data_IF_702934665502
#
_entry.id   IF_702934665502
#
_cell.length_a   1.000
_cell.length_b   1.000
_cell.length_c   1.000
_cell.angle_alpha   90.00
_cell.angle_beta   90.00
_cell.angle_gamma   90.00
#
_symmetry.space_group_name_H-M   'P 1'
#
loop_
_entity.id
_entity.type
_entity.pdbx_description
1 polymer ?
#
# COMPACT_ATOMS: atom_id res chain seq x y z
N UNK A 1 -6.66 -10.12 -5.20
CA UNK A 1 -7.86 -11.31 -5.40
C UNK A 1 -9.15 -10.58 -4.52
N UNK A 2 -10.10 -11.10 -5.50
CA UNK A 2 -11.83 -10.16 -5.21
C UNK A 2 -11.79 -10.81 -3.88
N UNK A 3 -12.55 -10.30 -3.23
CA UNK A 3 -13.32 -10.96 -1.88
C UNK A 3 -11.88 -11.78 -1.00
N UNK A 4 -10.73 -11.20 -1.09
CA UNK A 4 -9.93 -11.46 -0.09
C UNK A 4 -10.02 -10.66 1.56
N UNK A 5 -10.83 -9.44 1.07
CA UNK A 5 -10.70 -8.88 2.54
C UNK A 5 -11.82 -9.41 3.31
N UNK A 6 -12.81 -9.54 2.04
CA UNK A 6 -13.94 -9.89 3.12
C UNK A 6 -13.44 -11.40 3.83
N UNK A 7 -12.94 -12.74 3.04
CA UNK A 7 -12.94 -13.49 3.62
C UNK A 7 -12.12 -13.34 5.30
N UNK A 8 -11.08 -12.38 5.15
CA UNK A 8 -10.03 -12.08 6.24
C UNK A 8 -10.70 -11.83 7.20
N UNK A 9 -12.03 -10.52 6.93
CA UNK A 9 -12.74 -9.94 8.28
C UNK A 9 -13.53 -10.82 8.32
N UNK A 10 -14.17 -11.84 8.02
CA UNK A 10 -14.75 -13.20 8.55
C UNK A 10 -14.26 -14.39 9.44
N UNK A 11 -13.16 -14.50 8.87
CA UNK A 11 -12.22 -15.74 9.56
C UNK A 11 -11.52 -15.08 10.70
N UNK A 12 -10.80 -13.43 10.52
CA UNK A 12 -10.07 -13.62 11.68
C UNK A 12 -11.27 -12.22 12.77
N UNK A 13 -12.41 -12.15 12.39
CA UNK A 13 -13.28 -11.30 13.60
C UNK A 13 -13.16 -9.59 13.49
N UNK A 14 -12.16 -9.29 12.91
CA UNK A 14 -11.53 -7.93 13.14
C UNK A 14 -11.36 -7.17 11.58
N UNK A 15 -11.28 -5.98 11.99
CA UNK A 15 -11.18 -4.98 10.41
C UNK A 15 -10.12 -5.26 9.63
N UNK A 16 -10.27 -5.19 8.09
CA UNK A 16 -8.80 -5.59 7.35
C UNK A 16 -9.19 -4.64 6.14
N UNK A 17 -8.03 -4.23 6.37
CA UNK A 17 -7.94 -3.03 5.24
C UNK A 17 -6.78 -3.81 3.69
N UNK A 18 -7.11 -3.70 3.02
CA UNK A 18 -5.51 -3.35 1.74
C UNK A 18 -4.85 -2.67 1.87
N UNK A 19 -3.22 -2.90 2.08
CA UNK A 19 -2.56 -2.02 2.43
C UNK A 19 -2.03 -0.65 1.40
N UNK A 20 -2.18 0.15 1.53
CA UNK A 20 -1.56 1.89 0.77
C UNK A 20 -0.12 2.09 0.95
N UNK A 21 0.88 1.89 0.54
CA UNK A 21 2.28 2.48 1.21
C UNK A 21 2.27 3.85 0.42
N UNK A 22 1.39 4.37 -0.57
CA UNK A 22 1.48 5.76 -0.87
C UNK A 22 0.75 6.92 -0.50
N UNK A 23 -0.09 6.16 0.52
CA UNK A 23 -1.13 7.06 1.69
C UNK A 23 -0.33 8.48 2.07
N UNK A 24 0.72 8.41 2.20
CA UNK A 24 1.19 9.64 2.68
C UNK A 24 2.79 10.38 1.91
N UNK A 25 2.56 9.53 0.41
CA UNK A 25 3.15 10.32 -0.28
C UNK A 25 2.91 10.97 -1.24
N UNK A 26 3.81 12.37 -1.47
CA UNK A 26 3.02 13.76 -2.66
C UNK A 26 3.50 12.61 -3.86
N UNK A 27 2.50 12.73 -5.11
CA UNK A 27 3.03 12.43 -6.36
C UNK A 27 1.56 12.93 -7.28
N UNK A 28 2.32 12.90 -8.40
CA UNK A 28 1.40 13.68 -9.62
C UNK A 28 -0.09 12.65 -9.52
N UNK A 29 -1.41 13.51 -9.80
CA UNK A 29 -2.67 12.70 -9.83
C UNK A 29 -2.80 11.66 -10.78
N UNK A 30 -2.49 11.72 -11.62
CA UNK A 30 -2.17 10.88 -13.14
C UNK A 30 -1.70 9.32 -12.62
N UNK A 31 -0.58 9.74 -11.95
CA UNK A 31 -0.37 8.18 -11.16
C UNK A 31 -1.06 7.13 -10.17
N UNK A 32 -2.18 8.31 -10.01
CA UNK A 32 -2.93 7.39 -8.70
C UNK A 32 -3.62 6.25 -9.12
N UNK A 33 -4.36 6.14 -10.27
CA UNK A 33 -4.94 4.85 -11.12
C UNK A 33 -3.85 3.50 -11.28
N UNK A 34 -2.76 3.84 -11.75
CA UNK A 34 -1.28 2.97 -11.82
C UNK A 34 -1.14 2.55 -10.26
N UNK A 35 -0.74 3.57 -9.12
CA UNK A 35 -0.79 3.21 -7.92
C UNK A 35 -1.36 2.28 -6.93
N UNK A 36 -2.71 2.32 -7.15
CA UNK A 36 -3.91 1.60 -6.43
C UNK A 36 -4.13 0.49 -7.21
N UNK A 37 -3.21 -0.04 -8.08
CA UNK A 37 -3.23 -1.29 -8.63
C UNK A 37 -1.82 -2.00 -8.07
N UNK A 38 -1.25 -1.33 -7.93
CA UNK A 38 0.61 -2.10 -7.83
C UNK A 38 0.92 -1.89 -6.08
N UNK A 39 -0.13 -0.98 -5.11
CA UNK A 39 0.03 -0.75 -4.06
C UNK A 39 0.10 -2.04 -2.69
N UNK A 40 -0.34 -3.07 -2.77
CA UNK A 40 0.10 -3.82 -2.04
C UNK A 40 1.44 -4.47 -2.17
N UNK A 41 1.29 -5.10 -3.43
CA UNK A 41 2.93 -5.59 -3.90
C UNK A 41 4.22 -4.34 -3.76
N UNK A 42 3.82 -3.29 -4.10
CA UNK A 42 4.97 -2.12 -3.84
C UNK A 42 5.44 -2.22 -2.37
N UNK A 43 4.70 -2.52 -1.11
CA UNK A 43 5.08 -2.64 0.22
C UNK A 43 6.46 -2.53 0.30
N UNK A 44 7.24 -3.26 0.38
CA UNK A 44 8.20 -3.39 0.55
C UNK A 44 9.05 -2.55 -0.56
N UNK A 45 9.45 -2.51 -1.36
CA UNK A 45 10.28 -1.45 -1.85
C UNK A 45 10.12 -0.13 -1.50
N UNK A 46 9.01 0.48 -1.71
CA UNK A 46 8.40 1.68 -0.88
C UNK A 46 8.97 2.29 0.57
N UNK A 47 9.09 0.74 1.44
CA UNK A 47 10.08 0.96 2.77
C UNK A 47 11.60 1.53 2.49
N UNK A 48 11.69 0.60 1.66
CA UNK A 48 13.29 0.82 1.19
C UNK A 48 13.73 1.80 1.12
N UNK A 49 12.99 2.44 -0.04
CA UNK A 49 13.05 3.84 -0.67
C UNK A 49 12.98 4.63 0.23
N UNK A 50 11.90 4.94 1.06
CA UNK A 50 11.56 5.76 2.43
C UNK A 50 12.50 5.79 3.11
N UNK A 51 13.67 4.61 3.65
CA UNK A 51 14.17 4.18 4.24
C UNK A 51 15.85 5.04 3.78
N UNK A 52 16.22 4.85 2.33
CA UNK A 52 17.20 5.60 1.66
C UNK A 52 17.09 7.18 1.78
N UNK A 53 16.31 7.75 1.32
CA UNK A 53 15.29 8.77 0.95
C UNK A 53 16.00 9.63 2.56
N UNK A 54 15.82 8.96 3.83
CA UNK A 54 15.52 9.30 5.31
C UNK A 54 17.40 9.08 5.89
N UNK A 55 17.93 8.16 5.25
CA UNK A 55 19.46 8.32 5.24
C UNK A 55 20.07 9.31 4.48
N UNK A 56 19.87 10.25 3.40
CA UNK A 56 20.04 11.37 3.22
C UNK A 56 20.06 12.66 3.57
N UNK A 57 18.79 12.65 4.52
CA UNK A 57 18.78 13.96 5.20
C UNK A 57 19.71 13.92 6.31
#
# INVERSE_FOLDING_TARGET
MPGFVDYAVERLGIEVILSNPFQKLSYPAFLQPALKKIAPSFTVATGLALRALGEEL
#
